data_IF_849661745119
#
_entry.id   IF_849661745119
#
_cell.length_a   1.000
_cell.length_b   1.000
_cell.length_c   1.000
_cell.angle_alpha   90.00
_cell.angle_beta   90.00
_cell.angle_gamma   90.00
#
_symmetry.space_group_name_H-M   'P 1'
#
loop_
_entity.id
_entity.type
_entity.pdbx_description
1 polymer ?
#
# COMPACT_ATOMS: atom_id res chain seq x y z
N UNK A 1 -10.96 -69.37 -81.13
CA UNK A 1 -10.93 -67.86 -79.99
C UNK A 1 -9.82 -68.82 -79.31
N UNK A 2 -9.22 -68.09 -78.60
CA UNK A 2 -8.44 -68.24 -77.69
C UNK A 2 -8.72 -68.02 -75.97
N UNK A 3 -8.92 -69.34 -75.63
CA UNK A 3 -9.93 -69.08 -73.91
C UNK A 3 -8.73 -68.79 -73.39
N UNK A 4 -7.45 -69.34 -73.10
CA UNK A 4 -6.10 -69.17 -72.47
C UNK A 4 -5.08 -68.53 -72.23
N UNK A 5 -5.92 -66.79 -72.53
CA UNK A 5 -5.21 -65.55 -72.41
C UNK A 5 -6.07 -65.12 -70.85
N UNK A 6 -7.04 -65.64 -70.41
CA UNK A 6 -7.94 -65.26 -69.26
C UNK A 6 -7.70 -65.58 -68.08
N UNK A 7 -6.69 -66.98 -68.05
CA UNK A 7 -6.31 -67.41 -66.84
C UNK A 7 -4.74 -66.48 -66.09
N UNK A 8 -4.19 -66.02 -67.21
CA UNK A 8 -2.98 -64.64 -66.52
C UNK A 8 -3.63 -63.26 -66.15
N UNK A 9 -4.63 -62.87 -66.08
CA UNK A 9 -5.84 -62.12 -65.10
C UNK A 9 -5.99 -62.59 -63.72
N UNK A 10 -5.88 -63.14 -62.77
CA UNK A 10 -5.68 -63.58 -61.66
C UNK A 10 -4.55 -63.06 -60.68
N UNK A 11 -4.22 -61.96 -60.29
CA UNK A 11 -3.01 -61.25 -59.62
C UNK A 11 -2.71 -62.64 -58.27
N UNK A 12 -1.66 -63.05 -58.37
CA UNK A 12 -0.83 -63.82 -57.18
C UNK A 12 -0.87 -63.52 -56.30
N UNK A 13 -1.47 -64.66 -55.10
CA UNK A 13 -1.61 -64.15 -53.74
C UNK A 13 -0.88 -63.57 -53.44
N UNK A 14 0.80 -63.13 -53.59
CA UNK A 14 1.70 -62.59 -53.10
C UNK A 14 1.29 -60.77 -53.99
N UNK A 15 1.13 -60.49 -54.66
CA UNK A 15 0.98 -59.57 -55.41
C UNK A 15 -0.27 -58.78 -54.51
N UNK A 16 -1.39 -59.40 -54.37
CA UNK A 16 -2.53 -58.95 -53.69
C UNK A 16 -2.45 -58.68 -52.16
N UNK A 17 -1.57 -59.65 -51.08
CA UNK A 17 -0.82 -59.66 -50.12
C UNK A 17 -0.02 -58.18 -50.25
N UNK A 18 0.79 -57.64 -50.99
CA UNK A 18 1.62 -57.07 -51.13
C UNK A 18 0.76 -55.62 -51.54
N UNK A 19 -0.10 -55.73 -52.27
CA UNK A 19 -1.02 -54.18 -52.82
C UNK A 19 -1.86 -53.79 -51.41
N UNK A 20 -2.32 -54.67 -51.06
CA UNK A 20 -2.94 -54.47 -49.79
C UNK A 20 -2.27 -53.96 -48.27
N UNK A 21 -0.73 -54.67 -48.14
CA UNK A 21 -0.05 -54.53 -47.19
C UNK A 21 0.11 -53.02 -47.43
N UNK A 22 0.67 -52.55 -48.83
CA UNK A 22 0.85 -51.02 -49.32
C UNK A 22 -0.07 -50.24 -48.91
N UNK A 23 -1.54 -50.44 -49.25
CA UNK A 23 -2.19 -49.63 -49.05
C UNK A 23 -2.89 -49.56 -47.49
N UNK A 24 -2.33 -50.34 -46.19
CA UNK A 24 -2.49 -50.28 -45.32
C UNK A 24 -1.37 -49.26 -44.83
N UNK A 25 -0.04 -49.88 -44.86
CA UNK A 25 1.44 -49.58 -44.29
C UNK A 25 1.80 -48.05 -44.72
N UNK A 26 1.27 -47.60 -45.86
CA UNK A 26 1.97 -46.18 -47.01
C UNK A 26 0.92 -45.22 -45.62
N UNK A 27 -0.49 -45.11 -45.77
CA UNK A 27 -1.28 -44.28 -45.06
C UNK A 27 -0.65 -44.12 -43.48
N UNK A 28 -0.25 -45.27 -43.00
CA UNK A 28 0.12 -45.86 -41.36
C UNK A 28 1.23 -44.74 -41.04
N UNK A 29 2.01 -44.85 -42.44
CA UNK A 29 3.68 -44.51 -42.13
C UNK A 29 3.24 -42.99 -42.44
N UNK A 30 2.58 -42.84 -43.06
CA UNK A 30 1.94 -40.88 -43.66
C UNK A 30 1.31 -40.58 -42.52
N UNK A 31 0.71 -41.51 -41.51
CA UNK A 31 -0.26 -40.65 -40.54
C UNK A 31 1.08 -40.55 -39.35
N UNK A 32 1.48 -41.40 -38.67
CA UNK A 32 2.84 -41.68 -37.32
C UNK A 32 3.88 -40.45 -38.28
N UNK A 33 4.14 -40.26 -39.38
CA UNK A 33 4.80 -39.15 -39.65
C UNK A 33 4.26 -37.59 -39.25
N UNK A 34 3.48 -37.33 -39.65
CA UNK A 34 2.55 -36.28 -39.58
C UNK A 34 2.22 -36.15 -38.33
N UNK A 35 1.77 -36.83 -37.05
CA UNK A 35 1.49 -37.07 -36.13
C UNK A 35 2.57 -36.55 -35.23
N UNK A 36 4.04 -37.46 -35.23
CA UNK A 36 5.26 -36.97 -34.90
C UNK A 36 5.53 -35.15 -35.53
N UNK A 37 5.52 -34.47 -36.11
CA UNK A 37 5.70 -33.60 -37.01
C UNK A 37 4.68 -32.44 -35.97
N UNK A 38 3.33 -32.78 -36.11
CA UNK A 38 2.29 -31.85 -35.01
C UNK A 38 2.85 -31.83 -33.86
N UNK A 39 3.27 -33.03 -33.08
CA UNK A 39 4.15 -32.78 -31.53
C UNK A 39 5.16 -32.17 -31.63
N UNK A 40 5.90 -31.92 -32.54
CA UNK A 40 7.33 -31.48 -32.79
C UNK A 40 7.27 -29.77 -32.96
N UNK A 41 6.10 -29.84 -33.39
CA UNK A 41 5.58 -28.24 -33.66
C UNK A 41 4.96 -27.47 -32.25
N UNK A 42 4.04 -28.17 -31.50
CA UNK A 42 3.50 -27.79 -30.32
C UNK A 42 4.74 -27.87 -29.44
N UNK A 43 5.31 -28.38 -29.54
CA UNK A 43 6.64 -28.20 -28.41
C UNK A 43 7.30 -27.09 -28.54
N UNK A 44 7.67 -26.79 -30.03
CA UNK A 44 8.70 -25.72 -30.32
C UNK A 44 7.40 -24.20 -30.10
N UNK A 45 6.22 -24.48 -29.93
CA UNK A 45 5.32 -23.63 -29.95
C UNK A 45 5.33 -23.32 -28.42
N UNK A 46 5.18 -24.26 -27.57
CA UNK A 46 4.68 -24.33 -26.22
C UNK A 46 6.60 -23.56 -25.61
N UNK A 47 7.55 -24.10 -26.31
CA UNK A 47 8.99 -23.66 -25.76
C UNK A 47 9.37 -21.65 -26.15
N UNK A 48 9.19 -21.71 -27.17
CA UNK A 48 8.96 -20.15 -27.83
C UNK A 48 8.39 -19.44 -27.05
N UNK A 49 6.54 -19.68 -26.24
CA UNK A 49 5.62 -19.00 -25.53
C UNK A 49 6.19 -19.14 -24.20
N UNK A 50 7.08 -20.42 -23.49
CA UNK A 50 7.68 -20.38 -22.38
C UNK A 50 8.99 -19.42 -22.10
N UNK A 51 10.07 -19.24 -23.38
CA UNK A 51 11.17 -18.67 -23.54
C UNK A 51 10.57 -16.89 -23.35
N UNK A 52 9.40 -16.55 -24.20
CA UNK A 52 9.00 -15.06 -24.04
C UNK A 52 8.40 -14.67 -22.74
N UNK A 53 7.64 -15.69 -22.08
CA UNK A 53 7.45 -15.35 -20.55
C UNK A 53 8.67 -15.28 -19.65
N UNK A 54 9.97 -16.44 -19.80
CA UNK A 54 10.86 -16.15 -19.16
C UNK A 54 11.57 -14.85 -19.28
N UNK A 55 11.64 -14.49 -20.34
CA UNK A 55 12.32 -12.86 -20.58
C UNK A 55 11.30 -11.97 -20.10
N UNK A 56 10.04 -12.18 -19.71
CA UNK A 56 9.77 -10.96 -19.67
C UNK A 56 9.41 -10.80 -17.71
N UNK A 57 9.43 -12.33 -17.46
CA UNK A 57 9.73 -12.19 -15.84
C UNK A 57 11.32 -12.05 -15.43
N UNK A 58 12.35 -12.02 -16.35
CA UNK A 58 13.68 -12.11 -15.89
C UNK A 58 14.47 -11.13 -16.63
N UNK A 59 13.45 -10.37 -17.49
CA UNK A 59 14.38 -9.11 -18.06
C UNK A 59 15.05 -8.28 -16.68
N UNK A 60 16.32 -8.00 -17.36
CA UNK A 60 16.61 -6.61 -16.23
C UNK A 60 15.96 -5.37 -16.09
N UNK A 61 15.91 -4.77 -14.91
CA UNK A 61 15.24 -3.47 -14.67
C UNK A 61 13.99 -3.31 -15.18
N UNK A 62 13.41 -3.91 -16.59
CA UNK A 62 11.82 -4.24 -16.48
C UNK A 62 11.01 -4.66 -16.42
N UNK A 63 11.64 -6.35 -16.52
CA UNK A 63 10.77 -7.78 -15.83
C UNK A 63 10.18 -7.41 -14.36
N UNK A 64 9.78 -8.73 -14.22
CA UNK A 64 8.39 -8.51 -13.21
C UNK A 64 8.90 -8.92 -11.96
N UNK A 65 10.51 -9.21 -11.68
CA UNK A 65 11.83 -9.93 -10.91
C UNK A 65 11.70 -8.60 -10.39
N UNK A 66 12.49 -7.42 -11.10
CA UNK A 66 12.98 -5.97 -10.89
C UNK A 66 12.17 -5.35 -10.57
N UNK A 67 10.91 -5.17 -10.96
CA UNK A 67 9.72 -4.20 -10.26
C UNK A 67 9.09 -4.45 -9.34
N UNK A 68 9.10 -6.25 -8.70
CA UNK A 68 8.83 -6.35 -7.34
C UNK A 68 10.09 -6.06 -6.16
N UNK A 69 11.56 -6.04 -6.65
CA UNK A 69 12.08 -5.58 -5.82
C UNK A 69 11.85 -4.18 -5.56
N UNK A 70 11.91 -3.25 -6.86
CA UNK A 70 11.44 -1.70 -6.40
C UNK A 70 10.19 -1.17 -6.24
N UNK A 71 9.21 -1.97 -6.10
CA UNK A 71 8.02 -2.02 -5.03
C UNK A 71 8.09 -1.83 -4.00
N UNK A 72 8.96 -3.27 -3.43
CA UNK A 72 9.75 -3.61 -2.19
C UNK A 72 9.77 -2.56 -1.45
N UNK A 73 11.15 -2.04 -2.21
CA UNK A 73 12.10 -1.31 -1.41
C UNK A 73 11.46 0.25 -1.37
N UNK A 74 10.28 0.55 -2.25
CA UNK A 74 9.97 1.58 -2.23
C UNK A 74 8.68 1.47 -0.89
N UNK A 75 8.00 0.67 -0.50
CA UNK A 75 6.95 0.29 0.25
C UNK A 75 7.62 0.31 1.78
N UNK A 76 9.19 -0.04 1.60
CA UNK A 76 9.83 -0.23 3.11
C UNK A 76 10.35 0.98 3.32
N UNK A 77 10.25 2.25 2.39
CA UNK A 77 10.66 3.41 2.48
C UNK A 77 9.68 4.50 3.19
N UNK A 78 8.01 3.74 2.65
CA UNK A 78 7.00 4.24 2.67
C UNK A 78 6.60 4.28 4.43
N UNK A 79 6.84 3.35 4.62
CA UNK A 79 6.76 2.54 5.67
C UNK A 79 7.94 2.94 6.79
N UNK A 80 9.08 3.41 6.92
CA UNK A 80 9.76 4.41 7.06
C UNK A 80 9.66 5.65 7.58
N UNK A 81 9.42 6.47 6.56
CA UNK A 81 8.82 7.34 6.77
C UNK A 81 7.33 7.63 7.81
N UNK A 82 6.26 6.87 7.35
CA UNK A 82 5.17 6.85 8.12
C UNK A 82 5.42 7.26 9.68
N UNK A 83 6.48 5.90 9.60
CA UNK A 83 7.26 5.79 11.03
C UNK A 83 7.67 7.12 12.11
N UNK A 84 8.33 8.13 11.13
CA UNK A 84 9.06 9.18 11.59
C UNK A 84 8.32 10.12 11.66
N UNK A 85 7.04 10.04 10.62
CA UNK A 85 5.94 11.38 10.80
C UNK A 85 5.15 11.41 12.23
N UNK A 86 4.82 9.77 12.34
CA UNK A 86 3.41 9.93 13.47
C UNK A 86 4.47 9.27 14.90
N UNK A 87 5.77 9.42 14.73
CA UNK A 87 6.62 10.41 15.95
C UNK A 87 7.01 11.73 16.05
N UNK A 88 7.11 12.33 15.09
CA UNK A 88 6.60 13.77 14.97
C UNK A 88 5.60 14.34 15.41
N UNK A 89 4.27 13.98 14.76
CA UNK A 89 3.40 14.14 15.25
C UNK A 89 2.46 13.79 16.46
N UNK A 90 3.42 12.76 17.33
CA UNK A 90 3.37 12.47 19.05
C UNK A 90 4.07 13.77 19.77
N UNK A 91 4.97 13.95 18.76
CA UNK A 91 5.84 15.08 20.12
C UNK A 91 5.17 15.83 20.17
N UNK A 92 4.71 16.08 18.70
CA UNK A 92 3.71 17.67 18.77
C UNK A 92 2.48 18.03 19.48
N UNK A 93 1.82 16.34 19.23
CA UNK A 93 0.73 16.40 20.47
C UNK A 93 1.18 16.99 21.98
N UNK A 94 2.64 15.84 22.22
CA UNK A 94 2.75 16.43 23.66
C UNK A 94 3.20 17.75 24.30
N UNK A 95 3.93 18.44 23.30
CA UNK A 95 4.05 20.11 23.55
C UNK A 95 3.24 20.35 23.63
N UNK A 96 1.72 20.41 22.93
CA UNK A 96 0.56 21.26 22.50
C UNK A 96 -0.09 20.77 23.62
N UNK A 97 -0.33 19.86 24.47
CA UNK A 97 -1.13 19.32 25.47
C UNK A 97 -0.21 19.93 26.74
N UNK A 98 1.04 19.95 26.63
CA UNK A 98 1.76 20.97 28.09
C UNK A 98 1.97 22.32 27.77
N UNK A 99 1.57 23.02 26.40
CA UNK A 99 1.41 24.32 26.57
C UNK A 99 0.15 24.60 26.93
N UNK A 100 -1.35 24.41 26.61
CA UNK A 100 -2.62 23.82 27.01
C UNK A 100 -2.51 24.00 28.17
N UNK A 101 -1.70 22.94 29.15
CA UNK A 101 -1.42 23.06 30.73
C UNK A 101 -1.07 24.49 31.10
N UNK A 102 -0.04 24.80 30.32
CA UNK A 102 0.40 25.95 30.94
C UNK A 102 -0.69 27.64 30.78
N UNK A 103 -1.10 27.68 29.71
CA UNK A 103 -2.28 28.20 29.37
C UNK A 103 -3.04 28.37 30.59
N UNK A 104 -3.64 27.06 30.80
CA UNK A 104 -4.60 26.93 31.87
C UNK A 104 -3.98 27.74 33.10
N UNK A 105 -2.84 27.27 33.92
CA UNK A 105 -2.31 27.66 34.92
C UNK A 105 -2.26 29.30 34.93
N UNK A 106 -1.98 29.72 33.72
CA UNK A 106 -1.70 31.29 33.83
C UNK A 106 -2.99 31.77 33.70
N UNK A 107 -4.16 31.61 33.31
CA UNK A 107 -5.52 31.56 33.06
C UNK A 107 -6.00 31.66 34.52
N UNK A 108 -5.85 30.39 35.41
CA UNK A 108 -6.42 30.25 36.97
C UNK A 108 -5.97 30.96 37.69
N UNK A 109 -4.74 31.56 37.54
CA UNK A 109 -3.80 32.48 38.46
C UNK A 109 -4.08 34.09 37.94
N UNK A 110 -4.87 34.46 36.81
CA UNK A 110 -5.00 35.49 36.75
C UNK A 110 -6.99 35.56 37.09
N UNK A 111 -7.12 34.81 37.11
CA UNK A 111 -8.75 34.62 37.64
C UNK A 111 -8.74 34.93 39.12
N UNK A 112 -7.49 34.67 39.35
CA UNK A 112 -7.70 34.13 40.76
C UNK A 112 -7.19 35.79 41.95
N UNK A 113 -6.02 36.38 40.58
CA UNK A 113 -5.60 37.58 41.28
C UNK A 113 -7.13 38.75 40.50
N UNK A 114 -7.89 38.50 40.03
CA UNK A 114 -8.73 39.26 39.37
C UNK A 114 -10.31 39.10 40.76
N UNK A 115 -10.38 38.21 40.81
CA UNK A 115 -11.09 37.87 42.24
C UNK A 115 -10.61 38.49 43.57
N UNK A 116 -9.36 38.27 43.89
CA UNK A 116 -8.67 38.90 45.13
C UNK A 116 -8.67 40.70 44.39
N UNK A 117 -8.52 41.06 43.52
CA UNK A 117 -8.47 42.77 43.38
C UNK A 117 -10.06 42.60 43.52
N UNK A 118 -11.11 42.18 42.70
CA UNK A 118 -12.52 42.52 42.96
C UNK A 118 -13.25 42.70 44.66
N UNK A 119 -12.71 41.49 45.66
CA UNK A 119 -12.23 41.17 47.23
C UNK A 119 -12.49 42.50 47.49
N UNK A 120 -10.68 43.27 47.57
CA UNK A 120 -10.39 44.61 47.83
C UNK A 120 -10.53 45.38 47.63
N UNK A 121 -11.21 45.84 46.24
CA UNK A 121 -12.12 46.73 45.80
C UNK A 121 -13.87 47.15 46.61
N UNK A 122 -14.26 46.01 46.80
CA UNK A 122 -15.56 45.80 47.17
C UNK A 122 -15.06 46.44 49.37
N UNK A 123 -14.12 45.84 50.01
CA UNK A 123 -13.63 45.86 50.78
C UNK A 123 -13.38 47.83 51.22
N UNK A 124 -12.43 48.16 50.50
CA UNK A 124 -12.79 49.25 50.04
C UNK A 124 -14.07 50.24 49.80
N UNK A 125 -14.97 49.54 49.35
CA UNK A 125 -16.29 50.76 48.78
C UNK A 125 -17.13 50.32 50.23
N UNK A 126 -17.18 49.33 50.98
CA UNK A 126 -17.51 49.36 52.25
C UNK A 126 -16.70 49.67 53.61
N UNK A 127 -16.15 50.34 53.18
CA UNK A 127 -15.59 51.08 54.27
C UNK A 127 -15.64 52.57 54.45
N UNK A 128 -17.00 53.18 55.83
CA UNK A 128 -17.04 54.40 56.01
C UNK A 128 -16.43 55.02 56.83
N UNK A 129 -15.75 56.57 56.64
CA UNK A 129 -15.38 57.35 57.44
C UNK A 129 -15.52 57.64 59.06
N UNK A 130 -14.66 57.68 59.54
CA UNK A 130 -14.93 57.77 61.10
C UNK A 130 -15.84 59.03 61.59
N UNK A 131 -16.70 59.34 62.51
CA UNK A 131 -16.81 60.28 63.17
C UNK A 131 -16.19 61.37 63.00
N UNK A 132 -16.48 62.50 61.89
CA UNK A 132 -15.34 63.73 62.03
C UNK A 132 -14.38 63.94 61.27
N UNK A 133 -14.04 62.28 60.26
CA UNK A 133 -13.44 62.12 59.60
C UNK A 133 -14.00 62.45 57.62
N UNK A 134 -13.06 63.62 56.81
CA UNK A 134 -13.53 64.32 55.66
C UNK A 134 -13.77 62.28 54.49
N UNK A 135 -14.38 62.35 53.99
CA UNK A 135 -14.16 61.19 52.67
C UNK A 135 -12.84 60.79 52.03
N UNK A 136 -12.30 61.77 51.82
CA UNK A 136 -10.69 61.93 51.33
C UNK A 136 -9.54 61.88 51.87
N UNK A 137 -9.70 62.43 53.37
CA UNK A 137 -8.93 61.68 54.49
C UNK A 137 -8.83 59.99 54.83
N UNK A 138 -10.48 59.39 54.88
CA UNK A 138 -10.45 58.42 55.07
C UNK A 138 -10.51 57.20 54.09
N UNK A 139 -10.33 57.94 53.03
CA UNK A 139 -9.64 56.99 51.55
C UNK A 139 -8.11 57.16 51.39
N UNK A 140 -7.39 57.86 52.07
CA UNK A 140 -5.95 58.13 52.28
C UNK A 140 -5.44 57.37 53.18
N UNK A 141 -6.35 57.13 54.71
CA UNK A 141 -5.63 56.51 55.56
C UNK A 141 -5.84 54.57 54.89
N UNK A 142 -6.85 54.48 54.50
CA UNK A 142 -6.92 53.09 53.84
C UNK A 142 -6.14 52.52 53.18
N UNK A 143 -5.30 53.66 52.10
CA UNK A 143 -4.56 53.56 51.20
C UNK A 143 -3.27 53.17 51.54
N UNK A 144 -3.15 54.14 52.92
CA UNK A 144 -1.24 53.84 53.76
C UNK A 144 -1.95 52.37 54.86
N UNK A 145 -2.65 52.01 54.69
CA UNK A 145 -2.63 50.83 55.44
C UNK A 145 -3.32 49.53 55.08
N UNK A 146 -3.04 49.59 53.33
CA UNK A 146 -3.54 48.64 52.48
C UNK A 146 -1.83 47.86 51.71
N UNK A 147 -1.17 48.93 52.17
CA UNK A 147 0.20 49.13 51.75
C UNK A 147 1.53 48.70 52.83
N UNK A 148 1.32 48.82 54.09
CA UNK A 148 1.86 48.18 54.97
C UNK A 148 1.93 46.41 54.96
#
# INVERSE_FOLDING_TARGET
MNLSRLTGLFPSRLTVAAVLGCVVLIPLAVWTSWKAGVADHDRRGAQAVAADYHRQITAPTTGFIARLESCKASLAGTEGSLRVQNAAVETLRQTAAADAARADRLVKASQAQAVAAERRAQTMLQFQPRDGEGRCDAAFRLHQETIE
#
